data_IF_599326984717
#
_entry.id   IF_599326984717
#
_cell.length_a   1.000
_cell.length_b   1.000
_cell.length_c   1.000
_cell.angle_alpha   90.00
_cell.angle_beta   90.00
_cell.angle_gamma   90.00
#
_symmetry.space_group_name_H-M   'P 1'
#
loop_
_entity.id
_entity.type
_entity.pdbx_description
1 polymer ?
#
# COMPACT_ATOMS: atom_id res chain seq x y z
N UNK A 1 -12.27 23.46 27.94
CA UNK A 1 -12.04 23.15 26.57
C UNK A 1 -11.73 21.30 26.43
N UNK A 2 -11.94 20.48 25.58
CA UNK A 2 -11.99 19.47 25.18
C UNK A 2 -10.10 19.29 25.20
N UNK A 3 -10.01 17.92 26.36
CA UNK A 3 -8.77 17.60 26.47
C UNK A 3 -8.41 16.02 25.71
N UNK A 4 -7.77 15.88 24.72
CA UNK A 4 -7.33 15.21 23.77
C UNK A 4 -6.95 13.75 24.73
N UNK A 5 -7.33 12.77 24.90
CA UNK A 5 -6.29 11.78 25.33
C UNK A 5 -5.90 10.58 24.82
N UNK A 6 -6.06 10.72 23.44
CA UNK A 6 -5.41 9.27 23.00
C UNK A 6 -4.47 9.98 20.54
N UNK A 7 -4.19 9.22 20.73
CA UNK A 7 -3.54 10.34 18.98
C UNK A 7 -3.26 8.50 18.48
N UNK A 8 -4.02 8.77 17.19
CA UNK A 8 -4.10 7.34 16.48
C UNK A 8 -3.22 7.75 15.12
N UNK A 9 -2.33 6.99 14.88
CA UNK A 9 -1.64 6.93 13.72
C UNK A 9 -1.80 6.11 12.64
N UNK A 10 -1.63 6.27 11.28
CA UNK A 10 -1.54 5.15 10.38
C UNK A 10 0.07 5.04 9.83
N UNK A 11 0.58 3.95 9.34
CA UNK A 11 1.68 3.60 9.24
C UNK A 11 1.81 3.82 7.84
N UNK A 12 1.92 3.18 7.39
CA UNK A 12 2.04 3.13 5.85
C UNK A 12 2.11 5.02 4.99
N UNK A 13 3.12 5.57 4.74
CA UNK A 13 2.74 6.94 3.87
C UNK A 13 2.89 8.06 5.15
N UNK A 14 3.14 7.44 6.42
CA UNK A 14 3.22 8.63 8.07
C UNK A 14 3.70 8.47 8.50
N UNK A 15 3.69 7.45 9.13
CA UNK A 15 5.40 6.82 10.40
C UNK A 15 6.64 6.36 9.36
N UNK A 16 5.96 5.76 8.11
CA UNK A 16 6.83 4.87 7.05
C UNK A 16 6.68 5.60 5.77
N UNK A 17 7.77 5.19 4.88
CA UNK A 17 7.53 5.54 3.48
C UNK A 17 5.88 5.31 2.73
N UNK A 18 5.46 5.54 1.78
CA UNK A 18 4.07 4.89 1.26
C UNK A 18 4.20 4.24 0.32
N UNK A 19 3.33 2.84 0.11
CA UNK A 19 3.46 2.25 -1.34
C UNK A 19 3.34 2.61 -2.11
N UNK A 20 2.38 3.55 -2.32
CA UNK A 20 2.14 4.23 -3.34
C UNK A 20 3.38 4.66 -4.35
N UNK A 21 4.37 4.97 -3.50
CA UNK A 21 5.66 6.07 -4.29
C UNK A 21 6.19 4.12 -4.97
N UNK A 22 5.92 3.20 -3.98
CA UNK A 22 6.96 1.67 -5.13
C UNK A 22 5.76 1.64 -6.04
N UNK A 23 4.53 1.34 -6.39
CA UNK A 23 3.59 1.62 -7.54
C UNK A 23 4.23 2.83 -8.29
N UNK A 24 4.97 4.09 -8.07
CA UNK A 24 5.01 4.77 -8.79
C UNK A 24 6.28 4.72 -9.59
N UNK A 25 7.16 4.32 -8.74
CA UNK A 25 8.59 3.89 -9.68
C UNK A 25 8.52 2.85 -10.51
N UNK A 26 7.21 1.93 -10.29
CA UNK A 26 7.23 0.82 -11.35
C UNK A 26 6.14 1.06 -12.79
N UNK A 27 5.41 2.03 -12.42
CA UNK A 27 4.65 2.51 -13.43
C UNK A 27 5.88 3.32 -14.33
N UNK A 28 6.10 4.09 -13.92
CA UNK A 28 7.67 5.00 -14.76
C UNK A 28 8.57 3.81 -15.09
N UNK A 29 9.01 2.60 -14.86
CA UNK A 29 10.20 1.72 -15.07
C UNK A 29 9.12 0.94 -16.21
N UNK A 30 7.73 0.67 -15.84
CA UNK A 30 7.22 -0.14 -17.15
C UNK A 30 6.35 1.23 -18.22
N UNK A 31 6.74 2.33 -18.07
CA UNK A 31 5.89 3.39 -19.23
C UNK A 31 4.52 2.75 -19.13
N UNK A 32 3.72 3.07 -18.23
CA UNK A 32 2.61 3.34 -17.67
C UNK A 32 2.09 4.42 -16.96
N UNK A 33 0.57 4.96 -17.23
CA UNK A 33 0.22 5.86 -16.88
C UNK A 33 0.46 6.05 -15.59
N UNK A 34 0.63 7.27 -14.69
CA UNK A 34 0.35 7.58 -13.39
C UNK A 34 -0.44 7.30 -12.89
N UNK A 35 -0.81 6.36 -11.87
CA UNK A 35 -1.73 6.07 -11.18
C UNK A 35 -2.46 5.33 -11.73
N UNK A 36 -2.21 4.30 -12.71
CA UNK A 36 -3.07 3.44 -13.52
C UNK A 36 -2.58 2.00 -12.67
N UNK A 37 -2.34 1.52 -11.77
CA UNK A 37 -1.73 0.74 -10.99
C UNK A 37 -2.86 0.79 -9.76
N UNK A 38 -2.78 2.09 -9.41
CA UNK A 38 -3.59 2.06 -8.14
C UNK A 38 -5.30 2.34 -8.00
N UNK A 39 -5.49 2.62 -9.65
CA UNK A 39 -6.60 2.97 -10.27
C UNK A 39 -7.13 1.45 -10.07
N UNK A 40 -6.67 0.67 -10.92
CA UNK A 40 -6.61 -0.97 -11.14
C UNK A 40 -6.60 -1.55 -9.72
N UNK A 41 -6.15 -1.11 -8.58
CA UNK A 41 -5.85 -2.30 -7.46
C UNK A 41 -7.71 -1.87 -6.86
N UNK A 42 -7.78 -0.72 -7.39
CA UNK A 42 -9.10 0.30 -6.22
C UNK A 42 -11.06 0.09 -7.31
N UNK A 43 -10.76 -0.45 -8.22
CA UNK A 43 -11.74 -0.80 -8.96
C UNK A 43 -13.06 -1.10 -8.36
N UNK A 44 -13.27 -2.11 -7.55
CA UNK A 44 -13.64 -3.16 -7.03
C UNK A 44 -13.50 -3.40 -5.26
N UNK A 45 -14.30 -4.06 -4.68
CA UNK A 45 -14.70 -3.91 -3.39
C UNK A 45 -13.64 -5.44 -2.72
N UNK A 46 -13.46 -6.56 -3.78
CA UNK A 46 -13.12 -7.47 -3.37
C UNK A 46 -11.82 -7.95 -3.96
N UNK A 47 -10.78 -6.96 -5.15
CA UNK A 47 -9.68 -7.17 -5.34
C UNK A 47 -8.81 -8.56 -4.19
N UNK A 48 -7.94 -8.96 -4.91
CA UNK A 48 -6.47 -9.79 -4.39
C UNK A 48 -6.29 -8.68 -3.34
N UNK A 49 -5.97 -7.45 -3.65
CA UNK A 49 -5.15 -6.90 -2.50
C UNK A 49 -6.11 -6.24 -1.44
N UNK A 50 -7.35 -6.17 -1.24
CA UNK A 50 -8.21 -6.19 -0.21
C UNK A 50 -8.07 -7.53 0.43
N UNK A 51 -8.34 -8.29 -0.30
CA UNK A 51 -8.49 -9.57 0.13
C UNK A 51 -7.46 -10.46 1.12
N UNK A 52 -6.13 -9.73 0.30
CA UNK A 52 -4.92 -9.78 1.45
C UNK A 52 -4.98 -9.45 2.72
N UNK A 53 -4.92 -8.11 2.50
CA UNK A 53 -4.94 -6.65 3.94
C UNK A 53 -5.98 -7.41 4.81
N UNK A 54 -7.57 -7.87 4.27
CA UNK A 54 -8.40 -9.16 5.31
C UNK A 54 -7.96 -10.13 5.80
N UNK A 55 -6.32 -10.51 5.39
CA UNK A 55 -6.15 -12.01 5.90
C UNK A 55 -6.53 -13.47 5.47
N UNK A 56 -7.69 -13.18 3.91
CA UNK A 56 -8.43 -13.75 3.24
C UNK A 56 -7.62 -14.78 2.73
N UNK A 57 -6.54 -14.46 1.87
CA UNK A 57 -5.50 -15.16 0.81
C UNK A 57 -4.28 -15.20 1.61
N UNK A 58 -3.28 -15.77 1.22
CA UNK A 58 -1.53 -15.91 1.68
C UNK A 58 -1.11 -14.69 0.49
N UNK A 59 0.51 -14.50 0.82
CA UNK A 59 0.78 -13.41 -0.25
C UNK A 59 1.49 -14.47 -1.60
N UNK A 60 1.35 -15.89 -1.26
CA UNK A 60 2.23 -16.62 -2.07
C UNK A 60 0.89 -16.71 -3.51
N UNK A 61 -0.38 -17.08 -3.02
CA UNK A 61 -1.92 -17.38 -3.83
C UNK A 61 -1.99 -15.69 -4.06
N UNK A 62 -1.64 -14.50 -3.29
CA UNK A 62 -1.84 -13.20 -4.32
C UNK A 62 -0.88 -12.93 -5.05
N UNK A 63 0.28 -13.10 -5.20
CA UNK A 63 1.37 -12.90 -6.01
C UNK A 63 0.97 -13.20 -7.06
N UNK A 64 0.15 -14.20 -7.47
CA UNK A 64 -0.11 -14.95 -8.58
C UNK A 64 -1.49 -14.53 -9.56
N UNK A 65 -2.42 -14.14 -8.34
CA UNK A 65 -3.87 -13.36 -8.64
C UNK A 65 -3.68 -11.50 -9.09
N UNK A 66 -2.77 -11.25 -8.61
CA UNK A 66 -2.64 -10.14 -8.44
C UNK A 66 -1.57 -9.21 -9.86
N UNK A 67 -0.92 -10.41 -10.43
CA UNK A 67 -0.16 -10.27 -11.37
C UNK A 67 -1.41 -10.49 -12.45
N UNK A 68 -2.08 -11.42 -12.56
CA UNK A 68 -3.53 -11.61 -13.43
C UNK A 68 -4.23 -10.17 -13.21
N UNK A 69 -4.87 -10.29 -12.04
CA UNK A 69 -5.85 -8.90 -12.17
C UNK A 69 -5.32 -7.31 -12.61
N UNK A 70 -3.81 -6.93 -11.99
CA UNK A 70 -3.30 -6.08 -12.68
C UNK A 70 -2.61 -5.86 -14.12
N UNK A 71 -2.59 -6.96 -14.94
CA UNK A 71 -2.58 -7.07 -16.37
C UNK A 71 -3.80 -7.37 -17.09
N UNK A 72 -4.97 -7.36 -16.41
CA UNK A 72 -6.45 -7.72 -17.26
C UNK A 72 -6.39 -6.02 -17.94
N UNK A 73 -6.93 -6.45 -19.17
CA UNK A 73 -7.42 -5.26 -20.64
C UNK A 73 -8.23 -4.32 -19.66
N UNK A 74 -9.19 -4.72 -19.17
CA UNK A 74 -10.50 -3.76 -18.28
C UNK A 74 -10.01 -3.01 -17.98
N UNK A 75 -8.69 -3.09 -17.57
CA UNK A 75 -8.29 -1.63 -16.62
C UNK A 75 -7.26 -0.67 -17.06
N UNK A 76 -7.22 -0.58 -18.76
CA UNK A 76 -7.49 0.42 -19.31
C UNK A 76 -8.40 1.20 -19.38
N UNK A 77 -9.79 0.58 -19.30
CA UNK A 77 -11.54 1.06 -19.61
C UNK A 77 -11.66 1.81 -18.42
N UNK A 78 -10.85 1.47 -17.28
CA UNK A 78 -11.17 1.71 -16.01
C UNK A 78 -10.62 3.01 -15.72
N UNK A 79 -9.51 3.33 -16.21
CA UNK A 79 -8.37 4.32 -15.70
C UNK A 79 -8.54 5.71 -16.80
N UNK A 80 -9.60 5.08 -17.79
CA UNK A 80 -10.27 6.43 -19.38
C UNK A 80 -11.19 6.55 -18.41
N UNK A 81 -11.94 5.87 -17.79
CA UNK A 81 -12.74 6.33 -16.79
C UNK A 81 -12.88 7.34 -15.71
N UNK A 82 -11.38 7.18 -15.26
CA UNK A 82 -11.13 7.75 -13.66
C UNK A 82 -11.01 9.39 -14.51
N UNK A 83 -9.94 9.24 -15.49
CA UNK A 83 -9.20 10.57 -16.19
C UNK A 83 -10.53 11.33 -16.31
N UNK A 84 -11.52 10.95 -17.42
CA UNK A 84 -12.88 11.81 -17.58
C UNK A 84 -13.47 12.48 -16.71
N UNK A 85 -13.86 11.52 -15.36
CA UNK A 85 -14.29 12.13 -14.40
C UNK A 85 -13.64 12.92 -13.71
N UNK A 86 -12.12 13.29 -13.79
CA UNK A 86 -11.28 13.97 -13.30
C UNK A 86 -10.93 15.61 -14.32
N UNK A 87 -11.91 15.24 -15.47
CA UNK A 87 -11.89 16.33 -16.78
C UNK A 87 -10.24 16.44 -17.50
N UNK A 88 -9.48 15.52 -16.84
CA UNK A 88 -7.98 15.57 -17.45
C UNK A 88 -8.03 15.43 -19.17
N UNK A 89 -7.80 16.02 -20.25
CA UNK A 89 -7.27 16.65 -21.27
C UNK A 89 -6.54 15.44 -22.29
N UNK A 90 -6.12 14.59 -21.44
CA UNK A 90 -4.79 13.73 -22.07
C UNK A 90 -5.88 12.18 -22.76
N UNK A 91 -6.65 12.74 -22.59
CA UNK A 91 -7.74 11.53 -23.23
C UNK A 91 -7.65 11.72 -24.91
N UNK A 92 -7.40 13.08 -25.30
CA UNK A 92 -7.27 12.71 -27.12
C UNK A 92 -6.41 12.10 -27.79
N UNK A 93 -5.96 11.39 -27.02
CA UNK A 93 -5.05 10.03 -28.11
C UNK A 93 -4.95 9.33 -27.07
N UNK A 94 -5.45 8.04 -26.64
CA UNK A 94 -6.06 6.45 -26.03
C UNK A 94 -4.70 5.77 -26.53
N UNK A 95 -3.87 5.72 -27.77
CA UNK A 95 -3.12 4.58 -28.02
C UNK A 95 -1.39 5.70 -28.17
N UNK A 96 -1.21 6.50 -27.26
CA UNK A 96 -0.15 7.06 -26.71
C UNK A 96 0.42 7.11 -25.07
N UNK A 97 -0.69 6.89 -24.67
CA UNK A 97 -0.82 6.53 -23.16
C UNK A 97 -0.73 5.57 -22.89
N UNK A 98 -1.03 4.27 -23.42
CA UNK A 98 -0.18 2.87 -22.74
C UNK A 98 0.57 2.31 -23.71
N UNK A 99 1.93 1.37 -23.51
CA UNK A 99 2.53 0.57 -23.91
C UNK A 99 1.76 -0.49 -24.66
N UNK A 100 2.24 -1.14 -25.95
CA UNK A 100 1.72 -2.01 -26.39
C UNK A 100 0.75 -3.34 -26.31
N UNK A 101 1.75 -3.87 -24.94
CA UNK A 101 1.52 -4.63 -24.15
C UNK A 101 1.64 -4.82 -22.54
N UNK A 102 0.50 -4.42 -21.66
CA UNK A 102 0.48 -4.64 -20.41
C UNK A 102 0.72 -5.75 -20.05
N UNK A 103 1.85 -5.97 -19.27
CA UNK A 103 1.98 -7.05 -18.63
C UNK A 103 2.40 -6.43 -16.79
N UNK A 104 2.13 -6.72 -15.80
CA UNK A 104 2.64 -6.37 -14.55
C UNK A 104 2.84 -7.57 -14.27
N UNK A 105 4.07 -7.46 -13.61
CA UNK A 105 5.05 -8.84 -12.43
C UNK A 105 4.22 -8.25 -11.32
N UNK A 106 3.38 -9.17 -10.67
CA UNK A 106 3.11 -9.05 -9.49
C UNK A 106 3.81 -9.13 -8.09
N UNK A 107 4.65 -10.06 -8.57
CA UNK A 107 6.11 -9.83 -7.38
C UNK A 107 7.08 -8.52 -7.39
N UNK A 108 7.11 -8.64 -8.41
CA UNK A 108 8.06 -7.02 -8.97
C UNK A 108 7.46 -6.07 -7.73
N UNK A 109 6.17 -5.60 -8.77
CA UNK A 109 5.14 -4.60 -7.89
C UNK A 109 5.39 -4.67 -6.75
N UNK A 110 4.80 -5.97 -5.75
CA UNK A 110 4.66 -5.80 -4.27
C UNK A 110 6.09 -5.63 -3.64
N UNK A 111 7.38 -6.37 -4.05
CA UNK A 111 8.62 -6.16 -3.76
C UNK A 111 8.51 -4.27 -3.17
N UNK A 112 8.40 -4.00 -4.28
CA UNK A 112 8.77 -2.34 -4.70
C UNK A 112 7.70 -1.39 -3.92
N UNK A 113 6.66 -1.98 -3.40
CA UNK A 113 5.45 -1.65 -2.59
C UNK A 113 5.84 -1.15 -1.07
N UNK A 114 6.28 -2.57 -0.62
CA UNK A 114 6.96 -3.40 0.88
C UNK A 114 8.09 -2.45 0.83
N UNK A 115 9.15 -2.38 0.00
CA UNK A 115 10.54 -1.76 0.15
C UNK A 115 10.24 -0.33 0.51
N UNK A 116 9.66 0.39 0.38
CA UNK A 116 9.35 1.49 0.65
C UNK A 116 8.08 1.47 2.05
N UNK A 117 7.82 1.47 2.87
CA UNK A 117 7.45 0.83 3.90
C UNK A 117 8.28 0.03 5.27
N UNK A 118 9.66 0.57 4.54
CA UNK A 118 10.74 0.17 5.60
C UNK A 118 11.89 1.37 5.53
N UNK A 119 11.20 2.11 5.54
CA UNK A 119 12.02 3.73 5.16
C UNK A 119 11.38 4.09 6.48
N UNK A 120 11.86 4.76 7.71
CA UNK A 120 11.11 6.05 8.54
C UNK A 120 11.09 6.94 8.27
N UNK A 121 9.68 7.17 8.45
CA UNK A 121 9.84 9.07 8.38
C UNK A 121 10.28 9.71 9.78
N UNK A 122 11.48 10.13 10.11
CA UNK A 122 12.36 10.60 11.10
C UNK A 122 11.55 11.67 11.91
N UNK A 123 10.72 12.60 11.13
CA UNK A 123 9.45 13.65 11.61
C UNK A 123 8.65 13.24 12.34
N UNK A 124 8.19 12.14 12.29
CA UNK A 124 7.09 11.84 12.61
C UNK A 124 7.46 10.05 13.67
N UNK A 125 8.80 9.23 13.27
CA UNK A 125 8.98 9.22 14.63
C UNK A 125 9.68 9.93 15.87
N UNK A 126 10.22 10.69 14.94
CA UNK A 126 10.56 12.42 16.54
C UNK A 126 9.10 12.66 17.57
N UNK A 127 8.18 12.53 16.32
CA UNK A 127 7.04 13.55 16.80
C UNK A 127 6.48 12.16 17.99
N UNK A 128 6.03 11.27 17.40
CA UNK A 128 5.94 9.93 18.31
C UNK A 128 6.43 9.64 19.46
N UNK A 129 7.97 9.81 19.49
CA UNK A 129 8.91 10.10 21.28
C UNK A 129 8.90 11.16 21.53
N UNK A 130 8.60 12.01 21.34
CA UNK A 130 8.15 13.41 22.35
C UNK A 130 6.73 12.98 23.08
N UNK A 131 5.83 12.95 22.15
CA UNK A 131 4.36 12.38 22.19
C UNK A 131 3.96 11.45 23.74
N UNK A 132 5.17 10.15 23.82
CA UNK A 132 5.09 8.88 24.07
C UNK A 132 5.55 9.56 25.61
N UNK A 133 6.94 10.25 25.37
CA UNK A 133 7.63 10.48 26.65
C UNK A 133 6.94 12.01 27.40
N UNK A 134 5.71 12.29 26.73
CA UNK A 134 4.95 13.32 27.91
C UNK A 134 4.42 12.18 28.95
N UNK A 135 3.52 11.00 28.13
CA UNK A 135 2.80 10.70 29.08
C UNK A 135 1.18 11.26 29.05
N UNK A 136 0.80 12.25 28.49
CA UNK A 136 -0.38 12.61 28.21
C UNK A 136 -1.47 11.89 27.94
N UNK A 137 -0.94 11.35 26.64
CA UNK A 137 -1.54 10.08 25.53
C UNK A 137 -1.45 9.10 25.41
N UNK A 138 -2.42 8.15 25.34
CA UNK A 138 -2.21 7.12 24.74
C UNK A 138 -2.23 7.35 23.18
N UNK A 139 -1.14 6.30 22.74
CA UNK A 139 -0.30 6.85 21.53
C UNK A 139 -0.97 4.86 20.96
N UNK A 140 -1.30 5.43 19.55
CA UNK A 140 -2.25 3.73 18.94
C UNK A 140 -1.66 3.88 17.53
N UNK A 141 -1.68 2.65 16.85
CA UNK A 141 -1.35 2.85 15.44
C UNK A 141 -2.06 1.94 15.13
N UNK A 142 -2.72 2.21 13.98
CA UNK A 142 -4.40 2.06 13.43
C UNK A 142 -3.57 1.64 11.55
N UNK A 143 -3.34 0.53 11.49
CA UNK A 143 -2.97 -0.09 9.85
C UNK A 143 -3.77 -0.74 9.10
N UNK A 144 -3.98 -0.97 8.02
CA UNK A 144 -3.88 -1.95 6.81
C UNK A 144 -3.00 -2.37 6.50
N UNK A 145 -2.52 -3.88 6.39
CA UNK A 145 -1.35 -4.64 6.84
C UNK A 145 -2.21 -5.67 6.06
N UNK A 146 -0.90 -6.50 6.14
CA UNK A 146 -1.32 -7.99 5.79
C UNK A 146 0.02 -9.06 6.33
N UNK A 147 -0.57 -10.24 6.56
CA UNK A 147 0.17 -11.35 7.06
C UNK A 147 1.15 -11.62 6.80
N UNK A 148 2.53 -12.14 6.71
CA UNK A 148 3.70 -13.40 5.86
C UNK A 148 4.33 -14.55 6.23
N UNK A 149 3.32 -15.47 6.10
CA UNK A 149 4.04 -16.93 6.44
C UNK A 149 5.24 -17.12 6.17
N UNK A 150 5.49 -18.43 7.02
CA UNK A 150 6.90 -18.79 7.02
C UNK A 150 7.39 -19.03 5.37
N UNK A 151 6.33 -19.73 4.35
CA UNK A 151 6.21 -20.12 2.98
C UNK A 151 6.25 -18.79 2.22
N UNK A 152 6.13 -17.65 2.47
CA UNK A 152 5.72 -16.41 2.40
C UNK A 152 7.44 -15.48 2.66
N UNK A 153 8.03 -16.05 3.09
CA UNK A 153 9.32 -15.59 3.59
C UNK A 153 10.22 -16.15 2.78
N UNK A 154 9.98 -17.39 2.13
CA UNK A 154 10.85 -17.90 1.24
C UNK A 154 10.63 -17.81 -0.26
N UNK A 155 9.44 -16.90 -0.21
CA UNK A 155 9.18 -16.68 -1.62
C UNK A 155 9.48 -14.97 -1.56
N UNK A 156 9.41 -13.90 -0.72
CA UNK A 156 10.24 -13.00 -0.87
C UNK A 156 10.97 -12.72 -0.37
N UNK A 157 12.63 -12.76 -1.04
CA UNK A 157 13.88 -12.37 -0.22
C UNK A 157 13.55 -10.76 -0.03
N UNK A 158 13.34 -10.23 1.29
CA UNK A 158 13.46 -9.33 2.09
C UNK A 158 11.88 -8.45 1.62
N UNK A 159 11.16 -9.04 2.51
CA UNK A 159 9.95 -8.20 3.02
C UNK A 159 10.82 -7.45 4.12
N UNK A 160 10.75 -5.98 4.07
CA UNK A 160 11.11 -4.96 5.43
C UNK A 160 9.62 -4.92 6.42
N UNK A 161 10.09 -5.54 7.34
CA UNK A 161 8.91 -4.93 8.35
C UNK A 161 9.13 -3.56 9.29
N UNK A 162 8.07 -3.00 9.55
CA UNK A 162 8.13 -1.83 10.45
C UNK A 162 9.06 -2.18 10.91
N UNK A 163 9.90 -0.96 11.52
CA UNK A 163 11.08 -0.85 12.39
C UNK A 163 10.65 -1.25 13.56
N UNK A 164 11.41 -1.99 14.57
CA UNK A 164 10.69 -2.88 15.34
C UNK A 164 11.01 -1.68 16.72
N UNK A 165 11.75 -0.76 16.64
CA UNK A 165 11.70 0.25 17.25
C UNK A 165 10.68 1.67 17.35
N UNK A 166 10.28 1.63 15.87
CA UNK A 166 8.91 2.47 15.74
C UNK A 166 7.40 1.46 16.42
N UNK A 167 8.03 0.22 16.18
CA UNK A 167 6.50 -0.39 16.61
C UNK A 167 6.44 -0.32 18.44
N UNK A 168 7.59 -0.29 19.19
CA UNK A 168 7.59 -0.18 20.39
C UNK A 168 7.19 1.13 20.71
N UNK A 169 6.94 2.07 20.11
CA UNK A 169 6.48 3.54 20.58
C UNK A 169 4.90 3.23 20.65
N UNK A 170 4.29 2.39 20.28
CA UNK A 170 2.75 2.24 20.78
C UNK A 170 2.55 1.95 21.40
N UNK A 171 1.44 2.03 22.57
CA UNK A 171 0.57 1.52 23.61
C UNK A 171 -0.44 0.65 22.81
N UNK A 172 -1.07 0.67 21.88
CA UNK A 172 -1.69 -0.21 21.17
C UNK A 172 -1.17 -0.39 19.66
N UNK A 173 -1.03 -1.75 18.85
CA UNK A 173 -1.24 -1.83 17.31
C UNK A 173 -2.53 -2.24 16.59
N UNK A 174 -2.90 -1.42 16.31
CA UNK A 174 -4.50 -2.56 15.56
C UNK A 174 -4.31 -2.79 14.14
N UNK A 175 -4.21 -3.68 13.96
CA UNK A 175 -3.74 -4.25 12.06
C UNK A 175 -4.66 -4.91 11.25
N UNK A 176 -5.39 -4.27 10.46
CA UNK A 176 -6.46 -5.18 9.69
C UNK A 176 -6.08 -6.71 9.28
N UNK A 177 -4.74 -7.13 9.14
CA UNK A 177 -5.16 -8.82 8.99
C UNK A 177 -5.07 -8.92 10.09
N UNK A 178 -5.21 -8.81 11.58
CA UNK A 178 -5.36 -9.60 12.85
C UNK A 178 -6.94 -9.47 12.99
N UNK A 179 -7.43 -8.22 12.77
CA UNK A 179 -8.99 -7.84 13.28
C UNK A 179 -10.16 -8.27 11.70
N UNK A 180 -9.29 -8.76 10.83
CA UNK A 180 -10.41 -9.06 9.71
C UNK A 180 -11.17 -8.08 8.80
N UNK A 181 -10.55 -7.12 9.15
CA UNK A 181 -11.72 -5.83 8.75
C UNK A 181 -11.03 -4.29 8.36
N UNK A 182 -10.70 -3.53 7.05
CA UNK A 182 -11.09 -2.46 6.72
C UNK A 182 -11.90 -1.42 6.18
#
# INVERSE_FOLDING_TARGET
>A
METYKAIIFDIGGVCVGSPLEGISQYERKHNLPLNFINVSMYAGENGSFQRLERGEIKVHEFLKIFSEEMSNPKNKELYLEYLLLRGDKTISNETSIFPATIKIEGKELFQKMIAETTKLNPIIFKAIKNLKASNKFKIVALTNNFQISNEDSQILEFIGDVPLELKNLFDEYIESSIIGMR
#
